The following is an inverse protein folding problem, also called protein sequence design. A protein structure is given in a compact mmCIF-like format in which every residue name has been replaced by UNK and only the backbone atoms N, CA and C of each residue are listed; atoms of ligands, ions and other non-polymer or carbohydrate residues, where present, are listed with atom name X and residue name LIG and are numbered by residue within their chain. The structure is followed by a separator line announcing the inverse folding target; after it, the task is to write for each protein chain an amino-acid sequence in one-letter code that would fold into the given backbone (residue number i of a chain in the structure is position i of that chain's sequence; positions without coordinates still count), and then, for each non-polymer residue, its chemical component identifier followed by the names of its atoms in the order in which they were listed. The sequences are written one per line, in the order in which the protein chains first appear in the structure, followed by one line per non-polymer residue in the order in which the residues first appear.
data_IF_226977179970
#
_entry.id   IF_226977179970
#
_cell.length_a   1.000
_cell.length_b   1.000
_cell.length_c   1.000
_cell.angle_alpha   90.00
_cell.angle_beta   90.00
_cell.angle_gamma   90.00
#
_symmetry.space_group_name_H-M   'P 1'
#
loop_
_entity.id
_entity.type
_entity.pdbx_description
1 polymer ?
#
# COMPACT_ATOMS: atom_id res chain seq x y z
N UNK A 1 23.37 -2.45 -2.61
CA UNK A 1 22.45 -1.47 -1.97
C UNK A 1 22.89 -1.70 -0.11
N UNK A 2 22.81 -3.27 -0.12
CA UNK A 2 22.93 -3.77 1.41
C UNK A 2 24.18 -3.57 2.02
N UNK A 3 25.36 -4.00 0.89
CA UNK A 3 26.40 -3.99 1.20
C UNK A 3 27.28 -2.07 1.82
N UNK A 4 26.78 -1.24 1.01
CA UNK A 4 26.30 -0.09 1.22
C UNK A 4 25.82 0.84 1.89
N UNK A 5 25.03 -0.42 2.80
CA UNK A 5 24.13 0.12 4.46
C UNK A 5 22.62 1.53 3.95
N UNK A 6 22.54 1.16 2.45
CA UNK A 6 21.57 1.83 1.71
C UNK A 6 20.41 1.49 2.33
N UNK A 7 19.95 0.23 2.27
CA UNK A 7 18.93 -0.69 2.30
C UNK A 7 19.34 -1.73 3.61
N UNK A 8 18.00 -1.74 4.21
CA UNK A 8 18.72 -3.23 5.49
C UNK A 8 18.63 -4.05 4.51
N UNK A 9 19.05 -5.55 5.01
CA UNK A 9 19.37 -7.27 4.67
C UNK A 9 17.67 -7.47 4.99
N UNK A 10 17.05 -8.62 3.64
CA UNK A 10 15.83 -9.32 3.67
C UNK A 10 15.39 -9.81 4.97
N UNK A 11 17.14 -10.56 5.70
CA UNK A 11 16.78 -10.23 6.98
C UNK A 11 16.11 -9.70 7.99
N UNK A 12 16.79 -8.55 7.94
CA UNK A 12 16.50 -7.58 9.38
C UNK A 12 15.15 -7.26 8.98
N UNK A 13 14.35 -6.87 7.59
CA UNK A 13 13.38 -6.59 7.85
C UNK A 13 12.57 -7.84 7.97
N UNK A 14 12.94 -9.14 7.65
CA UNK A 14 12.06 -10.09 7.92
C UNK A 14 11.73 -10.27 9.96
N UNK A 15 12.92 -10.07 10.24
CA UNK A 15 12.99 -9.92 11.66
C UNK A 15 12.64 -8.62 12.59
N UNK A 16 12.25 -7.43 11.82
CA UNK A 16 11.22 -6.57 11.97
C UNK A 16 9.59 -6.67 11.87
N UNK A 17 9.44 -7.97 12.00
CA UNK A 17 7.93 -8.40 10.98
C UNK A 17 6.97 -7.53 12.05
N UNK A 18 6.47 -6.49 12.03
CA UNK A 18 4.94 -6.73 11.80
C UNK A 18 4.37 -5.75 11.44
N UNK A 19 3.69 -5.12 10.40
CA UNK A 19 2.94 -4.27 9.90
C UNK A 19 3.16 -3.58 8.81
N UNK A 20 2.56 -3.53 7.70
CA UNK A 20 2.31 -2.47 6.47
C UNK A 20 3.58 -2.58 5.93
N UNK A 21 3.65 -2.90 4.84
CA UNK A 21 3.75 -2.22 3.39
C UNK A 21 4.96 -1.57 3.11
N UNK A 22 5.89 -1.43 3.69
CA UNK A 22 6.22 0.02 4.18
C UNK A 22 8.28 -0.20 3.89
N UNK A 23 8.23 -1.64 3.72
CA UNK A 23 9.97 -2.16 3.80
C UNK A 23 11.18 -1.43 4.92
N UNK A 24 10.50 -1.02 6.21
CA UNK A 24 11.10 -1.10 7.15
C UNK A 24 10.50 -1.16 8.78
N UNK A 25 10.84 -1.32 9.48
CA UNK A 25 10.03 -0.90 11.07
C UNK A 25 9.44 0.89 11.15
N UNK A 26 8.00 0.81 11.70
CA UNK A 26 7.97 2.09 11.81
C UNK A 26 8.79 2.66 13.22
N UNK A 27 9.25 1.95 13.78
CA UNK A 27 9.64 2.70 15.22
C UNK A 27 10.91 2.89 14.57
N UNK A 28 12.13 2.39 13.90
CA UNK A 28 13.08 2.84 13.66
C UNK A 28 13.22 3.85 12.31
N UNK A 29 12.44 3.64 11.37
CA UNK A 29 11.65 5.04 10.94
C UNK A 29 11.60 6.30 11.70
N UNK A 30 10.77 5.85 12.75
CA UNK A 30 10.64 7.56 13.76
C UNK A 30 11.63 7.42 14.28
N UNK A 31 12.66 6.85 14.96
CA UNK A 31 13.62 7.14 15.71
C UNK A 31 14.84 7.37 14.43
N UNK A 32 14.63 7.37 13.12
CA UNK A 32 15.54 8.29 12.35
C UNK A 32 16.44 7.67 12.12
N UNK A 33 16.70 5.55 12.42
CA UNK A 33 17.69 5.04 12.47
C UNK A 33 17.65 4.64 10.51
N UNK A 34 16.30 4.76 9.83
CA UNK A 34 16.25 4.93 8.27
C UNK A 34 15.56 6.10 8.02
N UNK A 35 16.51 6.49 7.07
CA UNK A 35 16.13 7.82 6.48
C UNK A 35 14.76 7.98 5.55
N UNK A 36 13.97 7.06 5.25
CA UNK A 36 13.30 7.27 4.50
C UNK A 36 12.57 5.50 4.43
N UNK A 37 11.19 5.71 3.90
CA UNK A 37 10.55 4.23 3.83
C UNK A 37 10.09 4.34 2.80
N UNK A 38 9.68 3.50 1.87
CA UNK A 38 8.32 3.64 0.55
C UNK A 38 6.58 3.53 1.45
N UNK A 39 5.94 3.99 0.86
CA UNK A 39 4.76 4.02 2.14
C UNK A 39 3.49 4.39 1.17
N UNK A 40 2.42 3.89 1.51
CA UNK A 40 1.13 4.30 0.94
C UNK A 40 0.90 5.39 0.78
N UNK A 41 0.10 6.18 -0.08
CA UNK A 41 0.27 7.45 0.18
C UNK A 41 -1.21 7.84 0.56
N UNK A 42 -1.95 6.96 0.48
CA UNK A 42 -3.19 6.98 1.45
C UNK A 42 -2.91 7.33 3.19
N UNK A 43 -2.09 6.61 3.34
CA UNK A 43 -1.56 6.76 4.88
C UNK A 43 -0.37 7.57 5.36
N UNK A 44 -0.12 8.48 4.55
CA UNK A 44 1.19 9.35 5.20
C UNK A 44 1.29 10.40 6.11
N UNK A 45 -0.10 10.53 6.05
CA UNK A 45 -0.49 11.63 6.70
C UNK A 45 -0.18 10.78 8.54
N UNK A 46 -0.49 10.03 8.97
CA UNK A 46 -0.04 8.94 10.18
C UNK A 46 1.30 9.29 10.51
N UNK A 47 2.30 9.19 9.62
CA UNK A 47 3.44 9.03 9.54
C UNK A 47 3.97 10.67 10.11
N UNK A 48 3.43 11.22 9.26
CA UNK A 48 3.81 12.76 8.76
C UNK A 48 3.32 13.68 10.74
N UNK A 49 2.24 13.12 11.18
CA UNK A 49 1.71 13.27 12.70
C UNK A 49 2.88 12.78 13.48
N UNK A 50 3.13 12.05 13.23
CA UNK A 50 4.25 11.06 14.36
C UNK A 50 5.61 11.92 14.40
N UNK A 51 6.07 12.21 13.13
CA UNK A 51 7.03 12.87 12.96
C UNK A 51 7.17 13.92 13.07
N UNK A 52 6.21 15.34 12.95
CA UNK A 52 6.27 16.22 13.59
C UNK A 52 6.13 16.62 14.70
N UNK A 53 5.44 15.74 15.97
CA UNK A 53 5.05 15.78 17.00
C UNK A 53 6.80 15.26 17.72
N UNK A 54 7.86 14.66 17.12
CA UNK A 54 9.18 14.92 18.06
C UNK A 54 10.00 15.95 17.18
N UNK A 55 9.53 16.83 16.12
CA UNK A 55 10.03 17.53 15.51
C UNK A 55 10.97 17.56 14.38
N UNK A 56 10.31 16.27 13.70
CA UNK A 56 10.87 15.79 12.44
C UNK A 56 10.13 15.96 11.27
N UNK A 57 10.93 16.11 9.83
CA UNK A 57 10.17 16.75 8.70
C UNK A 57 10.42 15.63 7.88
N UNK A 58 8.91 15.23 7.85
CA UNK A 58 8.81 14.40 6.61
C UNK A 58 9.06 15.58 4.96
N UNK A 59 9.63 14.40 3.97
CA UNK A 59 9.35 15.29 2.54
C UNK A 59 9.17 14.03 1.40
N UNK A 60 8.78 14.16 0.74
CA UNK A 60 8.63 13.28 -0.56
C UNK A 60 9.56 13.39 -1.26
N UNK A 61 10.12 12.12 -1.78
CA UNK A 61 11.15 11.44 -2.81
C UNK A 61 10.60 10.99 -4.19
N UNK A 62 11.24 11.49 -5.31
CA UNK A 62 11.13 10.58 -6.23
C UNK A 62 11.42 9.31 -5.63
N UNK A 63 10.29 8.20 -6.35
CA UNK A 63 10.73 6.51 -6.02
C UNK A 63 11.74 6.13 -7.23
N UNK A 64 12.82 5.66 -6.83
CA UNK A 64 13.85 4.71 -6.96
C UNK A 64 13.55 3.99 -8.09
N UNK A 65 14.06 3.94 -9.53
CA UNK A 65 14.04 3.02 -10.81
C UNK A 65 15.31 2.24 -10.93
N UNK A 66 15.05 1.48 -11.10
CA UNK A 66 16.21 0.28 -11.72
C UNK A 66 16.79 0.81 -13.03
N UNK A 67 15.64 1.01 -13.97
CA UNK A 67 15.77 1.17 -15.10
C UNK A 67 14.89 2.26 -15.49
N UNK A 68 15.61 3.02 -16.53
CA UNK A 68 14.50 4.11 -17.06
C UNK A 68 13.76 3.65 -17.56
N UNK A 69 12.08 4.12 -16.97
CA UNK A 69 10.72 3.71 -17.65
C UNK A 69 10.29 2.92 -16.78
N UNK A 70 10.86 2.03 -15.58
CA UNK A 70 10.68 1.03 -14.61
C UNK A 70 9.47 1.75 -14.17
N UNK A 71 8.32 0.63 -14.37
CA UNK A 71 6.86 1.32 -13.26
C UNK A 71 6.95 0.84 -12.11
N UNK A 72 6.93 1.45 -11.07
CA UNK A 72 7.18 0.65 -9.45
C UNK A 72 6.26 1.01 -8.76
N UNK A 73 5.11 1.75 -9.03
CA UNK A 73 4.00 1.87 -8.45
C UNK A 73 3.30 1.27 -8.64
N UNK A 74 1.62 0.81 -7.65
CA UNK A 74 1.17 -0.50 -7.71
C UNK A 74 -0.19 0.82 -7.06
N UNK A 75 -0.87 1.00 -8.23
CA UNK A 75 -2.76 1.51 -7.84
C UNK A 75 -3.01 0.44 -7.19
N UNK A 76 -3.60 0.42 -5.99
CA UNK A 76 -4.28 -0.58 -5.26
C UNK A 76 -5.52 0.16 -4.41
N UNK A 77 -7.03 -0.62 -3.73
CA UNK A 77 -7.93 0.12 -3.06
C UNK A 77 -7.51 -0.58 -1.66
N UNK A 78 -7.46 -0.09 -0.04
CA UNK A 78 -6.94 -0.61 0.50
C UNK A 78 -8.52 -0.93 1.77
N UNK A 79 -9.17 -0.27 1.48
CA UNK A 79 -10.46 -0.61 2.43
C UNK A 79 -11.58 -0.56 1.57
N UNK A 80 -11.96 -1.17 0.55
CA UNK A 80 -13.55 -1.36 0.09
C UNK A 80 -14.49 -1.15 1.29
N UNK A 81 -15.83 -0.41 0.63
CA UNK A 81 -16.86 -1.01 1.02
C UNK A 81 -17.79 -1.73 0.56
N UNK A 82 -18.49 -3.01 1.25
CA UNK A 82 -19.26 -4.04 0.29
C UNK A 82 -20.36 -3.81 0.45
N UNK A 83 -21.56 -4.50 0.06
CA UNK A 83 -22.78 -4.36 0.28
C UNK A 83 -22.91 -6.31 0.50
N UNK A 84 -23.67 -6.53 1.27
CA UNK A 84 -24.06 -8.24 1.42
C UNK A 84 -25.06 -8.08 0.46
N UNK A 85 -25.16 -9.25 -0.41
CA UNK A 85 -25.89 -9.96 -1.59
C UNK A 85 -27.20 -10.20 -1.11
N UNK A 86 -27.30 -10.61 0.66
CA UNK A 86 -28.16 -11.01 1.29
C UNK A 86 -28.67 -10.33 2.51
N UNK A 87 -28.20 -8.83 2.05
CA UNK A 87 -28.95 -7.97 3.02
C UNK A 87 -30.61 -7.86 2.61
N UNK A 88 -30.93 -7.75 4.17
CA UNK A 88 -32.20 -7.30 4.20
C UNK A 88 -33.04 -6.11 3.77
N UNK A 89 -32.13 -4.89 4.23
CA UNK A 89 -31.86 -3.56 3.75
C UNK A 89 -31.14 -2.87 2.47
N UNK A 90 -31.54 -3.43 1.18
CA UNK A 90 -30.49 -3.06 0.32
C UNK A 90 -30.26 -1.57 -0.30
N UNK A 91 -31.72 -0.89 0.01
CA UNK A 91 -32.10 0.55 -0.14
C UNK A 91 -31.21 1.33 1.04
N UNK A 92 -31.51 0.70 2.31
CA UNK A 92 -31.43 2.06 3.34
C UNK A 92 -29.58 2.05 3.27
N UNK A 93 -28.90 0.36 3.26
CA UNK A 93 -27.68 0.35 3.42
C UNK A 93 -27.00 0.74 2.11
N UNK A 94 -27.82 0.92 0.59
CA UNK A 94 -26.67 2.06 -0.52
C UNK A 94 -27.12 3.72 0.24
N UNK A 95 -28.21 3.68 0.98
CA UNK A 95 -28.35 4.93 1.49
C UNK A 95 -27.06 5.66 2.22
N UNK A 96 -26.78 4.64 3.66
CA UNK A 96 -26.10 5.10 4.49
C UNK A 96 -24.42 5.04 3.58
N UNK A 97 -24.34 4.18 2.57
CA UNK A 97 -22.79 4.25 2.11
C UNK A 97 -22.62 5.42 1.17
N UNK A 98 -23.89 5.82 0.72
CA UNK A 98 -23.58 7.09 -0.23
C UNK A 98 -23.52 7.85 0.84
N UNK A 99 -24.05 8.11 1.84
CA UNK A 99 -24.14 9.12 2.56
C UNK A 99 -22.25 9.00 3.37
N UNK A 100 -21.57 8.25 3.69
CA UNK A 100 -20.15 8.23 4.22
C UNK A 100 -19.07 8.57 3.39
N UNK A 101 -19.47 8.59 1.71
CA UNK A 101 -18.64 8.53 1.36
C UNK A 101 -18.95 9.65 0.14
N UNK A 102 -20.21 10.61 -0.23
CA UNK A 102 -20.55 11.00 -1.16
C UNK A 102 -21.50 12.12 -0.47
N UNK A 103 -21.92 12.28 0.69
CA UNK A 103 -22.33 13.40 1.66
C UNK A 103 -21.42 14.30 2.41
N UNK A 104 -21.78 15.48 1.99
CA UNK A 104 -20.50 16.64 2.70
C UNK A 104 -20.36 16.24 4.21
N UNK A 105 -21.74 15.58 5.13
CA UNK A 105 -21.42 15.92 6.54
C UNK A 105 -21.15 14.35 6.97
N UNK A 106 -21.07 13.25 6.22
CA UNK A 106 -20.67 11.94 6.33
C UNK A 106 -18.99 11.89 5.99
N UNK A 107 -18.73 12.48 4.84
CA UNK A 107 -17.21 12.57 4.34
C UNK A 107 -16.45 13.79 5.63
N UNK A 108 -17.33 14.46 6.00
CA UNK A 108 -16.00 15.32 6.85
C UNK A 108 -15.82 14.49 8.30
N UNK A 109 -17.54 13.73 8.37
CA UNK A 109 -17.05 12.72 9.70
C UNK A 109 -16.21 11.44 9.30
N UNK A 110 -16.46 11.25 8.36
CA UNK A 110 -15.26 10.02 7.95
C UNK A 110 -13.78 10.61 7.51
N UNK A 111 -13.44 12.00 7.53
CA UNK A 111 -12.31 12.62 7.22
C UNK A 111 -11.34 11.80 6.77
N UNK A 112 -9.94 11.36 7.15
CA UNK A 112 -9.49 10.55 6.62
C UNK A 112 -8.96 8.90 7.49
N UNK A 113 -10.44 8.57 8.03
CA UNK A 113 -9.70 7.37 9.03
C UNK A 113 -9.42 6.29 7.97
N UNK A 114 -10.04 6.50 6.54
CA UNK A 114 -9.58 5.57 5.64
C UNK A 114 -8.73 5.83 4.80
N UNK A 115 -7.73 6.26 5.04
CA UNK A 115 -7.17 7.32 4.49
C UNK A 115 -7.62 8.55 3.19
N UNK A 116 -6.40 9.13 2.38
CA UNK A 116 -6.96 10.25 1.55
C UNK A 116 -8.22 9.64 0.59
N UNK A 117 -9.25 10.13 0.27
CA UNK A 117 -10.41 10.04 -0.96
C UNK A 117 -10.07 9.67 -2.15
N UNK A 118 -10.15 8.51 -2.81
CA UNK A 118 -10.11 8.91 -4.48
C UNK A 118 -11.24 9.52 -4.95
N UNK A 119 -12.62 9.68 -4.17
CA UNK A 119 -12.87 10.48 -4.85
C UNK A 119 -13.08 11.91 -4.94
N UNK A 120 -12.99 12.59 -6.11
CA UNK A 120 -12.51 13.90 -6.03
C UNK A 120 -13.33 14.67 -5.42
N UNK A 121 -15.20 15.02 -5.29
CA UNK A 121 -15.71 15.82 -4.81
C UNK A 121 -15.32 15.90 -3.11
N UNK A 122 -15.13 13.77 -2.39
CA UNK A 122 -14.63 13.60 -1.32
C UNK A 122 -13.68 14.57 -0.47
N UNK A 123 -12.47 14.26 -1.80
CA UNK A 123 -11.49 14.97 -1.58
C UNK A 123 -12.06 16.60 -1.20
N UNK A 124 -12.56 17.51 -2.46
CA UNK A 124 -12.14 18.93 -2.35
C UNK A 124 -13.53 19.05 -0.80
N UNK A 125 -14.24 18.56 -0.44
CA UNK A 125 -15.21 18.73 0.74
C UNK A 125 -13.90 18.99 1.99
N UNK A 126 -13.33 17.62 1.96
CA UNK A 126 -12.52 17.93 2.99
C UNK A 126 -11.24 18.94 2.96
N UNK A 127 -10.41 19.01 2.10
CA UNK A 127 -10.04 20.63 1.59
C UNK A 127 -10.31 21.11 1.96
N UNK A 128 -11.30 22.28 1.70
CA UNK A 128 -12.25 22.96 1.80
C UNK A 128 -12.34 22.85 3.42
N UNK A 129 -12.53 22.00 4.05
CA UNK A 129 -12.86 21.83 5.79
C UNK A 129 -11.72 21.59 5.69
N UNK A 130 -10.03 22.22 5.84
CA UNK A 130 -9.03 21.77 6.20
C UNK A 130 -8.39 20.57 6.99
N UNK A 131 -8.88 19.34 6.34
CA UNK A 131 -8.93 17.94 6.82
C UNK A 131 -8.26 17.29 6.37
N UNK A 132 -7.20 18.09 5.09
CA UNK A 132 -6.32 17.45 4.17
C UNK A 132 -4.97 17.78 4.30
N UNK A 133 -4.03 17.31 5.52
CA UNK A 133 -2.71 18.03 5.45
C UNK A 133 -1.90 18.78 4.11
N UNK A 134 -0.74 19.46 4.65
CA UNK A 134 -0.28 19.23 3.63
C UNK A 134 0.60 18.40 2.95
N UNK A 135 1.56 17.60 3.88
CA UNK A 135 1.90 15.68 2.87
C UNK A 135 0.90 15.14 2.07
N UNK A 136 -0.40 15.18 2.45
CA UNK A 136 -1.36 14.75 1.74
C UNK A 136 -1.74 15.18 0.33
N UNK A 137 -1.91 16.82 0.44
CA UNK A 137 -1.57 17.58 -0.63
C UNK A 137 -0.71 16.95 -1.83
N UNK A 138 0.79 16.98 -1.28
CA UNK A 138 2.12 16.77 -1.96
C UNK A 138 1.65 15.35 -2.68
N UNK A 139 1.26 14.08 -1.82
CA UNK A 139 1.18 13.24 -1.83
C UNK A 139 0.49 12.57 -3.25
N UNK A 140 -0.79 13.32 -2.79
CA UNK A 140 -1.82 13.32 -3.83
C UNK A 140 -1.53 13.80 -5.23
N UNK A 141 -1.21 15.07 -5.13
CA UNK A 141 -0.47 15.98 -6.75
C UNK A 141 0.79 14.85 -7.14
N UNK A 142 1.66 14.54 -6.41
CA UNK A 142 2.66 13.77 -7.01
C UNK A 142 2.62 12.27 -7.36
N UNK A 143 1.14 11.86 -7.29
CA UNK A 143 0.87 10.97 -7.78
C UNK A 143 -0.35 10.88 -9.00
N UNK A 144 -0.99 11.70 -9.33
CA UNK A 144 -1.86 11.97 -10.12
C UNK A 144 -1.17 11.57 -11.77
N UNK A 145 0.11 11.68 -11.90
CA UNK A 145 0.99 11.25 -13.25
C UNK A 145 1.68 10.29 -13.07
N UNK A 146 2.19 9.18 -12.31
CA UNK A 146 2.72 8.01 -12.20
C UNK A 146 2.30 7.23 -12.58
N UNK A 147 3.03 6.16 -13.77
CA UNK A 147 2.97 5.49 -14.45
C UNK A 147 2.85 3.76 -13.47
N UNK A 148 1.64 3.65 -13.34
CA UNK A 148 1.36 2.21 -12.52
C UNK A 148 1.39 1.16 -12.79
N UNK A 149 2.10 -0.22 -12.06
CA UNK A 149 2.28 -1.32 -12.72
C UNK A 149 0.63 -1.79 -13.15
N UNK A 150 0.06 -2.53 -13.96
CA UNK A 150 -0.77 -2.88 -15.44
C UNK A 150 -1.50 -4.05 -14.09
N UNK A 151 -2.61 -3.54 -14.14
CA UNK A 151 -4.00 -4.33 -12.50
C UNK A 151 -3.75 -5.91 -13.05
N UNK A 152 -3.33 -7.08 -12.45
CA UNK A 152 -3.60 -8.14 -12.88
C UNK A 152 -4.56 -8.77 -11.54
N UNK A 153 -5.63 -10.15 -12.08
CA UNK A 153 -6.58 -10.26 -10.81
C UNK A 153 -5.63 -11.11 -10.27
N UNK A 154 -4.46 -12.20 -10.47
CA UNK A 154 -4.24 -13.55 -9.97
C UNK A 154 -3.12 -12.48 -8.71
N UNK A 155 -2.65 -11.18 -8.43
CA UNK A 155 -1.88 -10.60 -7.41
C UNK A 155 -2.35 -11.07 -6.21
N UNK A 156 -4.02 -10.59 -6.59
CA UNK A 156 -4.36 -10.75 -4.93
C UNK A 156 -5.08 -12.15 -4.17
N UNK A 157 -4.95 -13.04 -5.26
CA UNK A 157 -4.99 -14.33 -4.60
C UNK A 157 -4.46 -14.63 -3.52
N UNK A 158 -5.19 -15.49 -2.62
CA UNK A 158 -4.55 -15.42 -1.63
C UNK A 158 -3.55 -16.64 -1.40
N UNK A 159 -3.63 -18.17 -2.61
CA UNK A 159 -2.55 -18.76 -2.48
C UNK A 159 -1.27 -17.99 -3.32
N UNK A 160 -1.72 -17.36 -4.49
CA UNK A 160 -0.57 -16.16 -5.11
C UNK A 160 0.59 -15.82 -4.24
N UNK A 161 -0.26 -14.96 -3.13
CA UNK A 161 0.32 -14.20 -2.05
C UNK A 161 1.12 -15.54 -1.37
N UNK A 162 0.53 -16.24 -0.86
CA UNK A 162 1.31 -17.59 0.04
C UNK A 162 2.46 -18.11 -0.92
N UNK A 163 2.47 -18.45 -2.11
CA UNK A 163 3.66 -19.15 -3.00
C UNK A 163 4.28 -17.85 -2.96
N UNK A 164 4.42 -16.32 -2.58
CA UNK A 164 5.45 -15.48 -3.14
C UNK A 164 6.02 -15.37 -1.71
N UNK A 165 5.28 -15.73 -0.85
CA UNK A 165 5.82 -15.15 1.22
C UNK A 165 6.63 -16.16 1.16
N UNK A 166 6.30 -17.28 1.32
CA UNK A 166 7.04 -18.76 1.34
C UNK A 166 8.42 -19.04 0.32
N UNK A 167 8.65 -18.81 -0.64
CA UNK A 167 9.82 -18.78 -1.45
C UNK A 167 10.55 -17.35 -1.28
N UNK A 168 10.16 -15.98 -0.81
CA UNK A 168 10.55 -14.69 -0.66
C UNK A 168 11.43 -15.27 0.81
N UNK A 169 10.45 -15.90 1.75
CA UNK A 169 11.29 -16.21 3.12
C UNK A 169 12.49 -17.00 2.87
N UNK A 170 12.09 -18.36 2.07
CA UNK A 170 13.27 -19.13 1.83
C UNK A 170 14.29 -18.44 1.37
N UNK A 171 14.41 -17.49 0.48
CA UNK A 171 14.96 -16.56 -0.22
C UNK A 171 16.22 -15.79 1.07
N UNK A 172 15.36 -15.56 1.84
CA UNK A 172 15.81 -14.41 2.94
C UNK A 172 16.67 -15.10 3.94
N UNK A 173 15.79 -16.01 3.93
CA UNK A 173 16.99 -17.09 5.13
C UNK A 173 18.12 -17.94 5.12
N UNK A 174 18.50 -17.43 3.04
CA UNK A 174 19.89 -18.29 2.76
C UNK A 174 19.41 -19.76 2.29
N UNK A 175 18.45 -20.23 2.47
CA UNK A 175 17.94 -21.73 1.94
C UNK A 175 18.01 -22.21 0.74
N UNK A 176 17.70 -21.29 -0.06
CA UNK A 176 18.10 -20.73 -1.23
C UNK A 176 18.65 -20.09 -2.26
N UNK A 177 19.24 -20.56 -3.21
CA UNK A 177 19.53 -19.33 -4.32
C UNK A 177 18.76 -18.50 -5.25
N UNK A 178 19.04 -17.29 -5.28
CA UNK A 178 18.14 -15.98 -6.13
C UNK A 178 17.23 -16.88 -7.24
N UNK A 179 18.41 -17.61 -7.84
CA UNK A 179 17.75 -18.33 -9.27
C UNK A 179 16.94 -19.64 -8.92
N UNK A 180 17.23 -20.61 -7.80
CA UNK A 180 16.27 -21.20 -7.79
C UNK A 180 15.08 -20.86 -7.52
N UNK A 181 14.72 -20.29 -6.01
CA UNK A 181 14.07 -19.21 -5.73
C UNK A 181 12.71 -18.66 -6.94
N UNK A 182 13.51 -18.10 -7.92
CA UNK A 182 12.77 -17.33 -9.12
C UNK A 182 11.98 -18.58 -9.94
N UNK A 183 13.01 -18.96 -9.95
CA UNK A 183 12.32 -20.51 -10.52
C UNK A 183 10.85 -21.52 -9.86
N UNK A 184 11.35 -21.74 -8.66
CA UNK A 184 10.41 -22.49 -8.45
C UNK A 184 9.34 -21.41 -8.35
N UNK A 185 9.06 -20.32 -7.74
CA UNK A 185 8.29 -19.48 -7.56
C UNK A 185 7.70 -18.94 -8.89
N UNK A 186 7.99 -18.83 -10.01
CA UNK A 186 7.07 -18.88 -11.32
C UNK A 186 6.19 -20.46 -11.85
N UNK A 187 7.27 -21.14 -11.55
CA UNK A 187 6.57 -22.66 -11.69
C UNK A 187 5.36 -23.13 -10.69
N UNK A 188 5.53 -22.62 -9.38
CA UNK A 188 4.10 -22.62 -8.71
C UNK A 188 3.34 -21.30 -8.89
N UNK A 189 3.68 -20.32 -9.35
CA UNK A 189 2.08 -19.27 -9.40
C UNK A 189 1.78 -19.78 -10.93
N UNK A 190 2.79 -20.13 -11.64
CA UNK A 190 1.54 -20.83 -13.35
C UNK A 190 1.01 -22.14 -12.77
N UNK A 191 1.08 -22.70 -11.75
CA UNK A 191 0.26 -24.12 -12.05
C UNK A 191 -0.61 -23.38 -10.96
N UNK A 192 -0.70 -22.72 -10.08
CA UNK A 192 -1.81 -21.90 -9.34
C UNK A 192 -3.03 -21.21 -10.34
N UNK A 193 -2.05 -20.55 -11.39
CA UNK A 193 -2.88 -19.48 -12.12
C UNK A 193 -3.46 -20.38 -13.21
N UNK A 194 -2.95 -21.73 -13.67
CA UNK A 194 -3.79 -22.78 -14.63
C UNK A 194 -4.93 -23.15 -14.25
N UNK A 195 -5.00 -24.10 -12.53
CA UNK A 195 -5.81 -24.22 -11.72
C UNK A 195 -7.23 -23.42 -11.57
N UNK A 196 -6.96 -22.12 -11.09
CA UNK A 196 -8.06 -20.97 -11.29
C UNK A 196 -8.77 -21.01 -12.30
N UNK A 197 -8.27 -20.56 -13.27
CA UNK A 197 -8.68 -20.33 -14.52
C UNK A 197 -9.02 -22.05 -15.36
N UNK A 198 -8.76 -22.69 -14.88
CA UNK A 198 -9.50 -24.06 -15.17
C UNK A 198 -10.74 -24.33 -14.40
N UNK A 199 -11.33 -23.89 -13.21
CA UNK A 199 -12.39 -23.77 -12.50
C UNK A 199 -13.08 -22.18 -12.72
N UNK A 200 -13.36 -21.46 -13.17
CA UNK A 200 -13.72 -20.53 -13.28
C UNK A 200 -14.79 -20.60 -14.84
#
# INVERSE_FOLDING_TARGET
MVDAKVTPTLQELQEASAAVGSGVPVKKFLSVEFAGVTEWAATVGNSYQLLQEQNQKLIISKYPTITDGSKGYVLQSIMPFGISKNTKHPKETAKLLNFLINDPEGVKAMGLTRGIPANEKAYKILEENNQIDDISKQVTEYTKDTDVMPKNKYLKMTHIQTIFDENFESFAFGKTSAQETASKMLAEMQSAISQYDSTE
#
